data_IF_677754342237
#
_entry.id   IF_677754342237
#
_cell.length_a   1.000
_cell.length_b   1.000
_cell.length_c   1.000
_cell.angle_alpha   90.00
_cell.angle_beta   90.00
_cell.angle_gamma   90.00
#
_symmetry.space_group_name_H-M   'P 1'
#
loop_
_entity.id
_entity.type
_entity.pdbx_description
1 polymer ?
#
# COMPACT_ATOMS: atom_id res chain seq x y z
N UNK A 1 0.59 16.05 0.75
CA UNK A 1 0.78 14.94 0.11
C UNK A 1 -0.52 14.41 -0.31
N UNK A 2 -0.80 13.55 -1.49
CA UNK A 2 -2.19 13.07 -2.18
C UNK A 2 -1.59 11.52 -2.49
N UNK A 3 -2.19 10.73 -1.67
CA UNK A 3 -1.98 8.69 -2.44
C UNK A 3 -3.28 8.90 -3.14
N UNK A 4 -2.70 8.61 -4.51
CA UNK A 4 -3.43 8.10 -5.62
C UNK A 4 -3.81 6.96 -5.27
N UNK A 5 -4.75 6.49 -4.96
CA UNK A 5 -5.38 5.41 -5.55
C UNK A 5 -6.07 4.77 -6.43
N UNK A 6 -5.99 3.77 -7.29
CA UNK A 6 -6.67 3.47 -8.83
C UNK A 6 -8.15 3.93 -8.73
N UNK A 7 -8.55 4.37 -9.66
CA UNK A 7 -10.32 4.58 -9.91
C UNK A 7 -11.20 3.52 -9.48
N UNK A 8 -11.83 3.71 -8.70
CA UNK A 8 -12.81 2.81 -8.39
C UNK A 8 -12.45 1.61 -6.89
N UNK A 9 -11.40 2.50 -6.50
CA UNK A 9 -10.99 1.60 -5.14
C UNK A 9 -11.18 2.55 -4.19
N UNK A 10 -11.28 1.82 -2.82
CA UNK A 10 -11.34 2.72 -1.73
C UNK A 10 -9.69 2.49 -1.26
N UNK A 11 -9.25 3.15 -0.40
CA UNK A 11 -8.27 2.70 0.06
C UNK A 11 -8.43 2.67 1.87
N UNK A 12 -8.80 1.39 2.18
CA UNK A 12 -8.99 0.64 3.64
C UNK A 12 -7.94 1.05 4.76
N UNK A 13 -7.75 2.09 5.24
CA UNK A 13 -6.35 3.44 5.93
C UNK A 13 -6.71 2.40 7.29
N UNK A 14 -5.56 2.30 7.94
CA UNK A 14 -4.68 1.56 8.34
C UNK A 14 -4.74 0.78 9.83
N UNK A 15 -4.54 -0.21 9.77
CA UNK A 15 -4.25 -0.78 11.29
C UNK A 15 -3.15 -0.74 11.87
N UNK A 16 -3.04 0.40 12.92
CA UNK A 16 -1.50 0.76 13.50
C UNK A 16 -1.35 -0.21 14.41
N UNK A 17 0.04 -1.03 14.52
CA UNK A 17 0.74 -1.68 15.50
C UNK A 17 1.50 -1.58 16.12
N UNK A 18 2.18 -1.58 17.78
CA UNK A 18 2.88 -0.90 17.77
C UNK A 18 3.64 -1.77 18.76
N UNK A 19 4.73 -2.01 19.14
CA UNK A 19 5.66 -2.94 19.65
C UNK A 19 6.64 -2.67 19.72
N UNK A 20 7.57 -2.67 20.85
CA UNK A 20 8.94 -1.92 21.16
C UNK A 20 9.05 -0.92 20.35
N UNK A 21 10.44 -1.11 19.60
CA UNK A 21 10.64 -0.51 18.99
C UNK A 21 10.16 0.10 17.64
N UNK A 22 9.50 -1.07 16.97
CA UNK A 22 8.63 -1.32 15.75
C UNK A 22 7.20 -0.82 15.91
N UNK A 23 6.65 0.02 14.54
CA UNK A 23 5.36 0.20 14.42
C UNK A 23 5.01 0.00 12.94
N UNK A 24 4.05 -0.96 12.71
CA UNK A 24 3.57 -1.43 11.65
C UNK A 24 2.55 -1.01 11.35
N UNK A 25 2.21 -0.73 9.79
CA UNK A 25 0.68 0.34 9.05
C UNK A 25 1.03 -1.18 8.12
N UNK A 26 -0.70 -1.61 8.21
CA UNK A 26 -1.47 -2.60 7.79
C UNK A 26 -2.33 -1.74 6.62
N UNK A 27 -2.50 -1.71 5.00
CA UNK A 27 -3.62 -1.29 4.36
C UNK A 27 -4.06 -2.15 3.58
N UNK A 28 -5.48 -2.21 2.83
CA UNK A 28 -5.50 -2.56 1.30
C UNK A 28 -6.53 -1.61 1.05
N UNK A 29 -6.76 -2.11 -0.37
CA UNK A 29 -7.47 -1.00 -1.21
C UNK A 29 -8.71 -2.21 -1.49
N UNK A 30 -9.71 -1.54 -1.72
CA UNK A 30 -10.90 -2.84 -1.78
C UNK A 30 -11.30 -2.20 -3.04
N UNK A 31 -12.01 -2.89 -3.99
CA UNK A 31 -12.52 -2.50 -5.41
C UNK A 31 -14.41 -2.12 -4.36
N UNK A 32 -14.92 -0.99 -5.35
CA UNK A 32 -15.94 -0.19 -5.31
C UNK A 32 -17.06 -1.33 -5.20
N UNK A 33 -16.87 -2.11 -6.37
CA UNK A 33 -18.15 -2.80 -7.00
C UNK A 33 -17.50 -4.05 -6.60
N UNK A 34 -17.15 -5.09 -6.55
CA UNK A 34 -17.00 -6.32 -5.95
C UNK A 34 -16.63 -6.39 -4.33
N UNK A 35 -15.96 -5.39 -3.69
CA UNK A 35 -15.45 -5.42 -2.70
C UNK A 35 -14.50 -6.61 -2.13
N UNK A 36 -13.74 -6.89 -3.21
CA UNK A 36 -12.43 -7.32 -3.15
C UNK A 36 -10.94 -7.09 -2.67
N UNK A 37 -10.60 -7.64 -2.10
CA UNK A 37 -8.95 -7.07 -1.77
C UNK A 37 -8.16 -6.89 -3.30
N UNK A 38 -7.86 -5.86 -3.98
CA UNK A 38 -7.40 -6.08 -5.02
C UNK A 38 -5.58 -5.76 -4.68
N UNK A 39 -5.48 -4.66 -3.45
CA UNK A 39 -4.11 -4.88 -3.42
C UNK A 39 -3.92 -4.78 -1.21
N UNK A 40 -2.77 -5.41 -0.62
CA UNK A 40 -2.63 -4.55 0.30
C UNK A 40 -1.12 -4.80 0.56
N UNK A 41 -0.72 -4.19 1.79
CA UNK A 41 0.56 -3.93 2.20
C UNK A 41 0.70 -2.91 3.35
N UNK A 42 1.66 -4.09 4.20
CA UNK A 42 2.68 -3.96 5.70
C UNK A 42 3.47 -2.62 5.25
N UNK A 43 3.64 -1.50 5.89
CA UNK A 43 5.78 -0.98 6.05
C UNK A 43 5.10 -1.13 7.62
N UNK A 44 6.95 -1.75 7.83
CA UNK A 44 7.57 -1.64 9.20
C UNK A 44 8.49 -0.53 9.60
N UNK A 45 8.34 0.39 10.36
CA UNK A 45 8.90 1.41 10.73
C UNK A 45 9.71 0.76 12.07
N UNK A 46 11.19 1.12 12.39
CA UNK A 46 12.19 1.18 13.12
C UNK A 46 12.30 1.96 13.56
N UNK A 47 11.90 2.65 14.99
CA UNK A 47 12.21 4.08 15.65
C UNK A 47 13.30 3.49 16.63
N UNK A 48 14.84 4.23 16.58
CA UNK A 48 15.65 4.08 17.47
C UNK A 48 16.22 5.54 17.40
N UNK A 49 16.68 5.69 19.27
CA UNK A 49 17.16 7.22 19.54
C UNK A 49 16.25 7.95 20.01
N UNK A 50 17.24 9.34 20.55
CA UNK A 50 15.77 9.59 21.45
C UNK A 50 15.07 11.27 20.19
N UNK A 51 15.46 10.66 19.51
CA UNK A 51 14.44 11.56 18.45
C UNK A 51 13.40 10.93 17.68
N UNK A 52 13.50 9.48 17.57
CA UNK A 52 11.87 9.13 17.09
C UNK A 52 12.27 9.43 15.61
N UNK A 53 13.41 9.36 15.00
CA UNK A 53 13.93 9.00 13.78
C UNK A 53 14.08 7.57 12.96
N UNK A 54 13.35 7.34 11.94
CA UNK A 54 13.26 6.21 11.43
C UNK A 54 14.25 5.45 10.85
N UNK A 55 15.42 4.84 11.66
CA UNK A 55 15.94 3.59 12.06
C UNK A 55 15.90 2.77 10.67
N UNK A 56 15.12 2.07 10.71
CA UNK A 56 14.86 1.02 9.16
C UNK A 56 13.55 1.27 9.18
N UNK A 57 13.05 0.67 7.96
CA UNK A 57 12.00 0.75 7.19
C UNK A 57 11.82 -0.40 5.84
N UNK A 58 11.00 -0.92 6.78
CA UNK A 58 10.71 -2.55 5.37
C UNK A 58 8.91 -2.25 5.20
N UNK A 59 8.97 -2.20 3.63
CA UNK A 59 7.70 -2.23 3.21
C UNK A 59 7.00 -3.61 2.08
N UNK A 60 6.08 -4.21 2.43
CA UNK A 60 5.79 -5.49 1.71
C UNK A 60 4.27 -5.11 0.59
N UNK A 61 4.11 -5.12 -0.49
CA UNK A 61 3.18 -4.90 -0.89
C UNK A 61 2.97 -6.26 -1.69
N UNK A 62 1.42 -6.49 -1.70
CA UNK A 62 0.81 -7.78 -2.47
C UNK A 62 -0.34 -7.23 -3.29
N UNK A 63 -0.54 -7.38 -4.49
CA UNK A 63 -1.29 -7.66 -5.41
C UNK A 63 -2.36 -8.94 -5.95
N UNK A 64 -3.15 -9.00 -5.86
CA UNK A 64 -4.10 -9.90 -6.10
C UNK A 64 -5.11 -10.57 -7.41
N UNK A 65 -5.02 -9.00 -7.93
CA UNK A 65 -5.45 -9.11 -9.70
C UNK A 65 -4.29 -9.07 -10.91
N UNK A 66 -4.64 -9.67 -11.60
CA UNK A 66 -3.48 -9.09 -12.99
C UNK A 66 -3.95 -7.40 -13.09
N UNK A 67 -3.09 -6.99 -12.77
CA UNK A 67 -3.23 -5.40 -13.32
C UNK A 67 -3.05 -5.29 -14.51
N UNK A 68 -4.16 -5.55 -14.84
CA UNK A 68 -3.65 -5.37 -17.09
C UNK A 68 -4.35 -3.61 -17.06
N UNK A 69 -2.94 -3.19 -17.28
CA UNK A 69 -3.23 -1.76 -17.95
C UNK A 69 -4.09 -1.98 -19.44
N UNK A 70 -5.73 -0.94 -19.33
CA UNK A 70 -6.71 -0.69 -20.36
C UNK A 70 -5.59 -1.03 -21.61
N UNK A 71 -6.41 -1.44 -22.67
CA UNK A 71 -5.71 -1.57 -24.04
C UNK A 71 -5.10 -0.47 -24.24
N UNK A 72 -5.68 0.81 -24.44
CA UNK A 72 -5.13 2.12 -24.92
C UNK A 72 -4.22 2.34 -24.06
N UNK A 73 -3.65 2.06 -22.73
CA UNK A 73 -2.30 2.36 -22.31
C UNK A 73 -1.22 1.38 -22.58
N UNK A 74 -1.46 0.34 -22.73
CA UNK A 74 -0.66 -1.05 -23.12
C UNK A 74 0.19 -0.76 -24.66
N UNK A 75 -1.00 -0.11 -25.52
CA UNK A 75 -0.08 0.42 -26.94
C UNK A 75 1.10 1.85 -27.18
N UNK A 76 0.54 2.49 -25.76
CA UNK A 76 1.91 3.37 -25.37
C UNK A 76 3.17 2.67 -25.31
N UNK A 77 3.42 1.35 -24.41
CA UNK A 77 4.79 1.08 -23.90
C UNK A 77 5.66 0.39 -25.36
N UNK A 78 4.92 -0.37 -26.47
CA UNK A 78 5.07 -0.66 -27.71
C UNK A 78 5.28 0.71 -28.56
N UNK A 79 6.64 0.99 -28.20
CA UNK A 79 7.71 1.77 -29.84
C UNK A 79 8.01 0.86 -30.61
#
# INVERSE_FOLDING_TARGET
>A
WALIAQPGVTMTWPIVMFWSEFVHFEWNCMDDNTNEVLAKGTVCWVRRGHRGACYFKSEQLTFYRDVFAPQELLQLIQG
#
